data_IF_932037337975
#
_entry.id   IF_932037337975
#
_cell.length_a   1.000
_cell.length_b   1.000
_cell.length_c   1.000
_cell.angle_alpha   90.00
_cell.angle_beta   90.00
_cell.angle_gamma   90.00
#
_symmetry.space_group_name_H-M   'P 1'
#
loop_
_entity.id
_entity.type
_entity.pdbx_description
1 polymer ?
#
# COMPACT_ATOMS: atom_id res chain seq x y z
N UNK A 1 36.23 15.68 28.22
CA UNK A 1 35.15 15.66 29.06
C UNK A 1 34.21 16.33 27.14
N UNK A 2 34.81 16.95 26.68
CA UNK A 2 34.30 17.59 25.40
C UNK A 2 33.65 17.09 24.07
N UNK A 3 34.62 15.68 24.20
CA UNK A 3 34.58 14.65 23.04
C UNK A 3 32.68 13.76 23.21
N UNK A 4 32.72 14.15 24.27
CA UNK A 4 31.61 12.93 24.66
C UNK A 4 30.44 13.76 24.03
N UNK A 5 30.36 14.99 24.22
CA UNK A 5 29.30 16.04 24.23
C UNK A 5 28.73 15.88 22.53
N UNK A 6 29.69 15.93 21.84
CA UNK A 6 29.72 15.94 19.84
C UNK A 6 28.99 14.56 19.75
N UNK A 7 29.09 13.53 20.67
CA UNK A 7 28.89 11.98 20.05
C UNK A 7 27.12 12.44 20.66
N UNK A 8 26.99 12.46 21.65
CA UNK A 8 25.23 12.66 21.71
C UNK A 8 24.45 13.75 21.19
N UNK A 9 25.37 14.63 20.71
CA UNK A 9 24.58 15.68 19.78
C UNK A 9 23.95 14.93 18.36
N UNK A 10 25.04 14.29 17.89
CA UNK A 10 25.19 13.56 16.32
C UNK A 10 23.84 12.21 16.81
N UNK A 11 24.17 11.71 17.49
CA UNK A 11 22.89 10.62 17.93
C UNK A 11 21.53 11.03 17.88
N UNK A 12 21.73 12.20 18.41
CA UNK A 12 20.15 13.24 18.41
C UNK A 12 19.21 13.63 17.15
N UNK A 13 20.42 13.90 16.58
CA UNK A 13 19.78 14.46 14.96
C UNK A 13 19.59 13.36 14.12
N UNK A 14 20.41 11.95 13.86
CA UNK A 14 19.94 11.03 13.82
C UNK A 14 18.78 10.49 13.76
N UNK A 15 18.18 10.15 15.28
CA UNK A 15 16.72 9.82 15.63
C UNK A 15 15.94 10.12 15.20
N UNK A 16 15.77 12.07 15.10
CA UNK A 16 15.13 12.72 14.43
C UNK A 16 14.35 12.49 13.13
N UNK A 17 15.40 12.17 12.06
CA UNK A 17 15.20 12.03 10.74
C UNK A 17 14.27 10.50 10.75
N UNK A 18 14.66 9.49 11.79
CA UNK A 18 13.86 8.34 11.17
C UNK A 18 12.24 8.79 11.60
N UNK A 19 12.06 9.50 12.29
CA UNK A 19 10.06 9.66 12.87
C UNK A 19 9.63 10.20 11.88
N UNK A 20 9.69 11.29 10.17
CA UNK A 20 9.27 11.72 9.80
C UNK A 20 8.97 10.97 8.23
N UNK A 21 9.21 9.56 8.55
CA UNK A 21 9.46 8.87 7.38
C UNK A 21 7.69 7.91 6.91
N UNK A 22 7.03 8.41 8.34
CA UNK A 22 6.07 6.89 8.32
C UNK A 22 4.62 7.62 8.33
N UNK A 23 4.53 8.95 8.35
CA UNK A 23 2.87 9.45 9.28
C UNK A 23 2.24 10.28 8.00
N UNK A 24 2.38 9.96 6.50
CA UNK A 24 1.46 10.61 5.50
C UNK A 24 1.07 10.35 4.10
N UNK A 25 0.89 9.10 3.92
CA UNK A 25 0.18 8.59 2.78
C UNK A 25 -0.64 8.40 2.45
N UNK A 26 -1.70 8.93 3.23
CA UNK A 26 -3.37 9.49 3.68
C UNK A 26 -3.29 10.72 3.25
N UNK A 27 -3.55 10.95 1.74
CA UNK A 27 -4.07 12.15 1.63
C UNK A 27 -5.52 12.04 1.32
N UNK A 28 -6.11 12.85 1.87
CA UNK A 28 -7.85 13.16 1.67
C UNK A 28 -8.00 13.17 0.31
N UNK A 29 -8.69 12.56 -0.22
CA UNK A 29 -9.59 12.94 -1.54
C UNK A 29 -11.22 13.50 -1.06
N UNK A 30 -11.71 14.27 -1.97
CA UNK A 30 -13.29 14.76 -1.82
C UNK A 30 -14.06 13.72 -2.19
N UNK A 31 -15.51 13.67 -1.56
CA UNK A 31 -16.16 13.06 -2.41
C UNK A 31 -17.08 13.02 -3.23
N UNK A 32 -16.62 14.36 -4.45
CA UNK A 32 -17.27 14.71 -5.71
C UNK A 32 -16.12 13.94 -6.72
N UNK A 33 -14.83 13.95 -6.18
CA UNK A 33 -13.57 13.26 -6.78
C UNK A 33 -13.95 11.52 -6.90
N UNK A 34 -14.02 10.92 -5.17
CA UNK A 34 -13.66 9.71 -5.38
C UNK A 34 -15.68 9.52 -5.97
N UNK A 35 -16.48 10.49 -6.57
CA UNK A 35 -17.76 9.57 -6.74
C UNK A 35 -17.24 9.45 -8.52
N UNK A 36 -16.33 10.64 -8.72
CA UNK A 36 -16.06 10.12 -10.79
C UNK A 36 -15.21 8.84 -10.47
N UNK A 37 -14.17 8.33 -9.56
CA UNK A 37 -13.50 7.50 -9.60
C UNK A 37 -14.46 6.13 -9.30
N UNK A 38 -15.64 5.84 -8.61
CA UNK A 38 -16.66 5.13 -8.16
C UNK A 38 -16.98 5.10 -9.83
N UNK A 39 -17.84 5.60 -10.46
CA UNK A 39 -18.21 5.50 -11.53
C UNK A 39 -17.10 5.41 -12.68
N UNK A 40 -16.02 5.21 -12.56
CA UNK A 40 -14.81 4.88 -13.50
C UNK A 40 -14.78 3.09 -13.31
N UNK A 41 -14.76 3.12 -11.86
CA UNK A 41 -15.05 1.52 -11.57
C UNK A 41 -15.79 0.74 -11.42
N UNK A 42 -17.41 1.21 -11.51
CA UNK A 42 -18.22 0.79 -12.06
C UNK A 42 -18.06 0.22 -13.93
N UNK A 43 -17.86 0.84 -14.46
CA UNK A 43 -17.57 0.96 -16.01
C UNK A 43 -16.79 -0.01 -16.59
N UNK A 44 -15.71 -0.48 -15.86
CA UNK A 44 -14.39 -1.13 -15.83
C UNK A 44 -13.93 -2.35 -15.06
N UNK A 45 -14.85 -2.23 -13.99
CA UNK A 45 -14.89 -3.52 -12.89
C UNK A 45 -12.86 -3.98 -12.82
N UNK A 46 -12.06 -2.52 -13.08
CA UNK A 46 -10.39 -3.27 -12.19
C UNK A 46 -9.72 -2.30 -11.68
N UNK A 47 -9.37 -2.32 -10.39
CA UNK A 47 -8.53 -1.51 -9.75
C UNK A 47 -7.38 -1.03 -10.71
N UNK A 48 -6.73 -2.07 -11.55
CA UNK A 48 -5.63 -1.64 -12.01
C UNK A 48 -5.69 -0.56 -13.64
N UNK A 49 -6.93 -1.14 -13.87
CA UNK A 49 -7.45 0.16 -15.00
C UNK A 49 -7.69 1.55 -14.20
N UNK A 50 -8.38 1.24 -13.18
CA UNK A 50 -8.50 2.89 -12.11
C UNK A 50 -7.65 3.35 -11.70
N UNK A 51 -6.23 2.82 -11.65
CA UNK A 51 -5.14 3.61 -11.12
C UNK A 51 -4.58 3.82 -12.32
N UNK A 52 -4.05 3.16 -13.31
CA UNK A 52 -3.40 4.02 -14.68
C UNK A 52 -4.25 5.13 -14.71
N UNK A 53 -5.35 5.10 -14.82
CA UNK A 53 -6.06 6.11 -15.62
C UNK A 53 -5.88 7.49 -13.92
N UNK A 54 -5.86 7.41 -13.03
CA UNK A 54 -5.67 7.96 -12.06
C UNK A 54 -3.97 8.50 -12.04
N UNK A 55 -3.28 7.89 -12.36
CA UNK A 55 -1.87 8.20 -12.46
C UNK A 55 -1.86 8.89 -13.66
N UNK A 56 -2.34 8.79 -14.41
CA UNK A 56 -2.15 9.81 -16.20
C UNK A 56 -2.69 10.83 -15.76
N UNK A 57 -4.30 11.09 -14.85
CA UNK A 57 -4.00 12.23 -14.32
C UNK A 57 -3.50 12.95 -13.23
N UNK A 58 -2.49 12.56 -13.36
CA UNK A 58 -1.40 13.13 -12.16
C UNK A 58 -1.76 12.99 -11.02
N UNK A 59 -2.96 11.94 -10.15
CA UNK A 59 -2.77 11.56 -8.84
C UNK A 59 -1.81 11.05 -8.40
N UNK A 60 -1.42 11.90 -7.09
CA UNK A 60 -0.48 11.44 -5.83
C UNK A 60 -0.85 9.75 -5.93
N UNK A 61 0.43 8.77 -5.01
CA UNK A 61 0.30 8.10 -4.31
C UNK A 61 -0.56 7.67 -3.40
N UNK A 62 -0.24 8.87 -2.68
CA UNK A 62 -1.18 8.93 -1.30
C UNK A 62 -2.77 9.03 -1.88
N UNK A 63 -3.02 9.75 -2.91
CA UNK A 63 -4.43 9.40 -3.08
C UNK A 63 -4.72 8.64 -3.76
N UNK A 64 -4.08 8.19 -4.85
CA UNK A 64 -4.55 6.51 -5.39
C UNK A 64 -4.76 5.59 -4.21
N UNK A 65 -4.07 5.77 -3.61
CA UNK A 65 -3.67 4.37 -2.08
C UNK A 65 -5.50 5.08 -1.06
N UNK A 66 -5.36 5.87 -1.12
CA UNK A 66 -6.95 5.96 -0.33
C UNK A 66 -7.83 5.70 -1.24
N UNK A 67 -8.19 5.95 -2.30
CA UNK A 67 -9.25 5.84 -3.50
C UNK A 67 -9.38 4.24 -3.59
N UNK A 68 -8.24 3.59 -3.59
CA UNK A 68 -7.88 2.10 -3.39
C UNK A 68 -8.59 1.18 -2.03
N UNK A 69 -8.22 2.01 -1.07
CA UNK A 69 -8.68 1.76 0.06
C UNK A 69 -10.16 1.94 0.52
N UNK A 70 -10.98 3.09 0.06
CA UNK A 70 -12.41 3.32 -0.12
C UNK A 70 -13.06 2.27 -1.44
N UNK A 71 -12.14 2.46 -2.26
CA UNK A 71 -13.19 1.16 -3.38
C UNK A 71 -13.26 0.00 -2.82
N UNK A 72 -11.82 -1.12 -1.86
CA UNK A 72 -11.77 -1.88 -1.51
C UNK A 72 -13.25 -2.10 -0.54
N UNK A 73 -13.57 -1.47 0.36
CA UNK A 73 -14.65 -1.14 1.43
C UNK A 73 -15.50 -1.42 0.92
N UNK A 74 -16.01 -0.37 -0.50
CA UNK A 74 -17.36 -0.17 -0.93
C UNK A 74 -17.74 -1.88 -1.50
N UNK A 75 -16.82 -2.38 -2.26
CA UNK A 75 -16.77 -3.29 -3.32
C UNK A 75 -16.70 -5.12 -2.63
N UNK A 76 -15.85 -4.40 -1.33
CA UNK A 76 -15.42 -6.01 -0.33
C UNK A 76 -14.37 -6.68 -1.44
N UNK A 77 -13.46 -5.75 -1.78
CA UNK A 77 -12.00 -6.10 -2.81
C UNK A 77 -10.88 -6.92 -2.26
N UNK A 78 -10.46 -7.94 -2.70
CA UNK A 78 -9.59 -8.80 -2.09
C UNK A 78 -8.48 -7.53 -2.45
N UNK A 79 -7.08 -8.25 -2.01
CA UNK A 79 -5.28 -7.74 -1.64
C UNK A 79 -5.20 -7.30 -3.66
N UNK A 80 -5.80 -7.96 -4.73
CA UNK A 80 -5.66 -8.01 -6.12
C UNK A 80 -6.83 -7.39 -6.42
N UNK A 81 -7.76 -6.50 -5.85
CA UNK A 81 -8.65 -5.89 -5.76
C UNK A 81 -9.90 -6.28 -6.78
N UNK A 82 -10.11 -7.56 -6.64
CA UNK A 82 -11.31 -8.38 -6.85
C UNK A 82 -12.15 -8.47 -6.37
N UNK A 83 -13.51 -8.37 -6.25
CA UNK A 83 -14.24 -8.82 -5.64
C UNK A 83 -14.31 -9.73 -4.60
N UNK A 84 -15.07 -9.83 -3.58
CA UNK A 84 -14.73 -10.80 -2.38
C UNK A 84 -16.29 -11.55 -2.57
N UNK A 85 -16.90 -12.20 -3.17
CA UNK A 85 -18.01 -13.04 -3.49
C UNK A 85 -17.94 -14.50 -3.57
N UNK A 86 -18.92 -14.98 -2.91
CA UNK A 86 -18.96 -16.25 -2.28
C UNK A 86 -18.75 -17.47 -2.68
N UNK A 87 -18.54 -17.70 -4.52
CA UNK A 87 -18.29 -18.91 -4.97
C UNK A 87 -16.89 -18.31 -5.77
N UNK A 88 -15.98 -18.33 -4.63
CA UNK A 88 -14.09 -18.37 -4.65
C UNK A 88 -14.03 -19.91 -4.49
N UNK A 89 -13.75 -21.00 -5.43
CA UNK A 89 -13.13 -22.21 -5.45
C UNK A 89 -11.90 -21.96 -4.54
N UNK A 90 -11.93 -22.09 -3.12
CA UNK A 90 -10.50 -21.80 -2.55
C UNK A 90 -9.06 -21.97 -3.45
N UNK A 91 -8.31 -21.40 -3.21
CA UNK A 91 -6.68 -21.53 -3.95
C UNK A 91 -6.89 -22.85 -3.48
N UNK A 92 -6.39 -24.35 -4.18
CA UNK A 92 -6.18 -25.64 -4.11
C UNK A 92 -4.69 -25.44 -3.47
N UNK A 93 -4.36 -24.98 -2.38
CA UNK A 93 -3.49 -25.29 -2.20
C UNK A 93 -3.22 -27.08 -2.69
N UNK A 94 -2.26 -27.54 -3.15
CA UNK A 94 -1.68 -28.84 -3.65
C UNK A 94 -1.04 -29.70 -2.26
N UNK A 95 -2.18 -29.88 -1.54
CA UNK A 95 -1.45 -31.41 -0.55
C UNK A 95 -0.21 -32.08 -1.04
N UNK A 96 0.80 -30.95 -0.97
CA UNK A 96 2.08 -31.74 -0.93
C UNK A 96 3.29 -30.77 -1.51
N UNK A 97 2.68 -29.20 -1.15
CA UNK A 97 4.11 -28.41 -1.13
C UNK A 97 4.75 -28.67 0.31
N UNK A 98 5.65 -29.00 0.62
CA UNK A 98 6.07 -29.13 1.84
C UNK A 98 6.23 -27.48 2.48
N UNK A 99 5.88 -26.95 3.52
CA UNK A 99 6.17 -25.94 3.85
C UNK A 99 7.83 -26.00 4.01
N UNK A 100 8.61 -25.55 3.28
CA UNK A 100 10.14 -25.04 3.09
C UNK A 100 10.11 -24.41 4.17
N UNK A 101 11.12 -24.36 5.50
CA UNK A 101 12.00 -23.32 5.93
C UNK A 101 12.57 -22.53 5.17
N UNK A 102 11.95 -21.49 5.77
CA UNK A 102 13.19 -20.21 6.08
C UNK A 102 14.85 -20.22 5.19
N UNK A 103 14.40 -19.19 4.50
CA UNK A 103 15.54 -18.72 4.24
C UNK A 103 15.67 -17.02 4.33
N UNK A 104 16.34 -16.52 5.27
CA UNK A 104 16.91 -15.13 5.72
C UNK A 104 17.93 -14.75 4.32
N UNK A 105 18.04 -13.78 4.42
CA UNK A 105 18.70 -13.12 4.07
C UNK A 105 20.30 -12.87 4.30
N UNK A 106 21.19 -13.24 3.37
CA UNK A 106 22.51 -12.73 3.99
C UNK A 106 23.71 -14.05 3.43
N UNK A 107 24.30 -13.72 2.39
CA UNK A 107 26.23 -13.67 2.23
C UNK A 107 26.09 -13.38 0.66
N UNK A 108 26.47 -11.83 0.24
CA UNK A 108 27.88 -11.21 0.76
C UNK A 108 29.09 -12.24 -0.05
N UNK A 109 29.71 -11.94 -1.06
CA UNK A 109 31.01 -12.36 -1.21
C UNK A 109 31.82 -11.50 -0.49
#
# INVERSE_FOLDING_TARGET
>A
MRKWLLIATAAFVLCLAGCSLYRNDRQYVWDSEYQKVRDLYDRCGSIGVVERVLRDHRWTRGQINEVRYRLAQDYSLDEDGVPRGIDRPRPVVPKGVPLALGVGPGARD
#
